data_IF_301089182002
#
_entry.id   IF_301089182002
#
_cell.length_a   1.000
_cell.length_b   1.000
_cell.length_c   1.000
_cell.angle_alpha   90.00
_cell.angle_beta   90.00
_cell.angle_gamma   90.00
#
_symmetry.space_group_name_H-M   'P 1'
#
loop_
_entity.id
_entity.type
_entity.pdbx_description
1 polymer ?
#
# COMPACT_ATOMS: atom_id res chain seq x y z
N UNK A 1 -12.38 4.81 -17.45
CA UNK A 1 -12.97 5.42 -16.18
C UNK A 1 -13.75 5.47 -15.99
N UNK A 2 -14.75 4.75 -16.18
CA UNK A 2 -16.53 5.35 -16.03
C UNK A 2 -16.88 4.50 -14.74
N UNK A 3 -16.68 3.26 -14.11
CA UNK A 3 -17.06 2.74 -12.88
C UNK A 3 -16.74 3.42 -11.32
N UNK A 4 -15.93 4.88 -11.15
CA UNK A 4 -15.60 5.12 -10.14
C UNK A 4 -16.85 6.28 -9.74
N UNK A 5 -17.44 6.40 -10.55
CA UNK A 5 -18.32 7.65 -10.48
C UNK A 5 -19.89 7.31 -9.54
N UNK A 6 -19.95 5.69 -10.06
CA UNK A 6 -21.69 5.13 -9.49
C UNK A 6 -21.15 4.47 -7.78
N UNK A 7 -20.27 4.23 -7.38
CA UNK A 7 -19.88 3.73 -6.27
C UNK A 7 -20.26 2.32 -6.13
N UNK A 8 -20.50 1.87 -7.31
CA UNK A 8 -21.02 0.08 -7.05
C UNK A 8 -19.38 -0.48 -7.33
N UNK A 9 -19.66 -1.53 -6.04
CA UNK A 9 -18.18 -2.01 -5.74
C UNK A 9 -18.93 -4.22 -6.47
N UNK A 10 -18.93 -4.17 -7.80
CA UNK A 10 -19.09 -5.31 -7.95
C UNK A 10 -19.01 -7.02 -7.61
N UNK A 11 -17.30 -6.78 -7.75
CA UNK A 11 -16.36 -7.60 -7.20
C UNK A 11 -16.32 -7.83 -5.33
N UNK A 12 -17.32 -8.91 -5.06
CA UNK A 12 -17.39 -9.10 -3.60
C UNK A 12 -16.26 -10.14 -3.40
N UNK A 13 -15.79 -10.07 -2.38
CA UNK A 13 -14.72 -10.87 -1.75
C UNK A 13 -15.57 -12.23 -0.65
N UNK A 14 -15.65 -13.76 -1.65
CA UNK A 14 -16.30 -14.48 -1.05
C UNK A 14 -16.29 -14.89 0.50
N UNK A 15 -15.11 -14.73 1.04
CA UNK A 15 -14.34 -14.96 2.32
C UNK A 15 -14.69 -14.04 3.41
N UNK A 16 -14.88 -12.82 3.14
CA UNK A 16 -15.59 -11.67 4.42
C UNK A 16 -16.17 -10.67 3.73
N UNK A 17 -17.22 -11.22 2.58
CA UNK A 17 -17.91 -10.20 1.79
C UNK A 17 -17.74 -8.93 1.69
N UNK A 18 -16.57 -8.53 1.63
CA UNK A 18 -15.99 -6.65 1.31
C UNK A 18 -15.93 -6.84 -0.37
N UNK A 19 -16.47 -5.77 -0.81
CA UNK A 19 -16.86 -5.30 -2.02
C UNK A 19 -15.83 -4.43 -2.28
N UNK A 20 -15.20 -4.65 -3.87
CA UNK A 20 -14.30 -3.60 -4.63
C UNK A 20 -15.04 -3.24 -5.72
N UNK A 21 -14.22 -2.39 -6.32
CA UNK A 21 -14.92 -1.60 -7.82
C UNK A 21 -14.07 -2.32 -8.72
N UNK A 22 -12.82 -2.98 -8.54
CA UNK A 22 -12.27 -3.74 -9.34
C UNK A 22 -11.71 -5.42 -9.32
N UNK A 23 -11.60 -5.98 -10.14
CA UNK A 23 -11.36 -7.39 -9.95
C UNK A 23 -10.11 -7.78 -9.52
N UNK A 24 -8.82 -6.40 -10.03
CA UNK A 24 -7.46 -6.88 -9.50
C UNK A 24 -7.59 -6.15 -7.82
N UNK A 25 -7.84 -5.56 -7.44
CA UNK A 25 -8.15 -4.66 -5.75
C UNK A 25 -9.11 -5.98 -5.17
N UNK A 26 -9.73 -6.57 -5.56
CA UNK A 26 -10.59 -7.99 -5.11
C UNK A 26 -9.34 -8.98 -4.84
N UNK A 27 -8.52 -9.17 -6.33
CA UNK A 27 -7.51 -10.62 -6.04
C UNK A 27 -6.42 -10.15 -5.15
N UNK A 28 -6.11 -9.04 -4.86
CA UNK A 28 -4.95 -8.56 -4.23
C UNK A 28 -5.53 -8.49 -2.32
N UNK A 29 -6.84 -8.23 -2.99
CA UNK A 29 -7.17 -8.07 -1.06
C UNK A 29 -7.57 -9.89 -0.87
N UNK A 30 -7.72 -10.46 -1.81
CA UNK A 30 -8.05 -11.90 -0.85
C UNK A 30 -6.35 -12.44 -1.00
N UNK A 31 -5.40 -12.17 -1.47
CA UNK A 31 -3.36 -12.26 -1.03
C UNK A 31 -3.47 -12.03 0.75
N UNK A 32 -4.66 -11.63 1.18
CA UNK A 32 -4.56 -10.81 2.78
C UNK A 32 -5.18 -12.26 3.53
N UNK A 33 -6.37 -13.05 3.01
CA UNK A 33 -6.31 -14.14 3.56
C UNK A 33 -5.72 -15.46 3.80
N UNK A 34 -5.05 -15.93 2.66
CA UNK A 34 -4.20 -16.98 2.71
C UNK A 34 -2.88 -16.92 3.31
N UNK A 35 -2.08 -15.52 4.40
CA UNK A 35 -1.25 -15.35 4.50
C UNK A 35 0.21 -15.60 3.71
N UNK A 36 0.11 -15.37 2.61
CA UNK A 36 1.25 -15.92 1.41
C UNK A 36 1.99 -14.30 1.33
N UNK A 37 3.32 -14.66 1.97
CA UNK A 37 3.87 -13.48 1.31
C UNK A 37 4.88 -13.62 0.69
N UNK A 38 4.95 -13.79 -0.74
CA UNK A 38 6.06 -13.52 -1.56
C UNK A 38 6.85 -12.96 -2.25
N UNK A 39 6.83 -11.57 -1.68
CA UNK A 39 7.99 -10.62 -1.76
C UNK A 39 9.14 -10.59 -0.10
N UNK A 40 10.25 -11.07 -0.22
CA UNK A 40 10.98 -11.32 0.60
C UNK A 40 12.02 -10.59 0.41
N UNK A 41 12.00 -9.79 2.19
CA UNK A 41 13.45 -8.71 2.38
C UNK A 41 14.41 -9.43 1.94
N UNK A 42 15.61 -10.04 1.49
CA UNK A 42 16.89 -10.32 1.34
C UNK A 42 17.87 -9.58 2.34
N UNK A 43 17.64 -8.74 3.05
CA UNK A 43 18.48 -8.22 4.32
C UNK A 43 17.71 -8.45 5.63
N UNK A 44 16.84 -8.59 5.94
CA UNK A 44 16.51 -9.02 6.92
C UNK A 44 15.58 -10.17 6.81
N UNK A 45 14.83 -10.76 5.88
CA UNK A 45 14.39 -12.14 5.85
C UNK A 45 12.78 -11.63 5.81
N UNK A 46 12.21 -10.78 5.79
CA UNK A 46 10.79 -10.12 6.41
C UNK A 46 9.73 -10.43 5.07
N UNK A 47 9.27 -10.66 5.00
CA UNK A 47 7.91 -11.06 4.00
C UNK A 47 7.07 -10.27 3.94
N UNK A 48 6.62 -9.68 2.68
CA UNK A 48 5.16 -8.91 2.37
C UNK A 48 4.31 -9.28 1.42
N UNK A 49 3.27 -9.18 1.07
CA UNK A 49 2.38 -9.25 0.57
C UNK A 49 2.06 -8.68 -0.88
N UNK A 50 2.85 -7.31 -1.10
CA UNK A 50 3.00 -6.47 -2.08
C UNK A 50 4.02 -6.03 -2.61
N UNK A 51 4.54 -6.71 -3.63
CA UNK A 51 6.37 -5.79 -4.10
C UNK A 51 6.25 -4.11 -3.29
N UNK A 52 4.94 -2.98 -3.58
CA UNK A 52 5.24 -2.01 -3.20
C UNK A 52 5.89 -1.80 -1.72
N UNK A 53 5.29 -2.57 -0.72
CA UNK A 53 5.35 -2.49 0.48
C UNK A 53 6.73 -3.12 1.22
N UNK A 54 6.90 -4.11 0.33
CA UNK A 54 8.84 -4.56 0.09
C UNK A 54 9.97 -3.39 -0.20
N UNK A 55 9.46 -2.97 -1.40
CA UNK A 55 9.96 -1.87 -1.69
C UNK A 55 10.21 -0.87 -0.69
N UNK A 56 8.92 -0.18 0.01
CA UNK A 56 8.99 1.11 0.97
C UNK A 56 9.69 0.19 2.39
N UNK A 57 9.68 -0.97 2.55
CA UNK A 57 10.15 -1.52 3.99
C UNK A 57 12.22 -1.10 3.31
N UNK A 58 12.65 -1.91 2.29
CA UNK A 58 13.64 -1.34 1.92
C UNK A 58 14.23 0.03 2.18
N UNK A 59 13.16 0.99 2.04
CA UNK A 59 13.71 2.28 2.28
C UNK A 59 13.94 2.17 4.40
N UNK A 60 13.77 1.72 4.96
CA UNK A 60 13.73 1.31 5.99
C UNK A 60 15.56 1.02 6.59
N UNK A 61 16.45 0.32 5.80
CA UNK A 61 17.38 0.16 5.87
C UNK A 61 18.56 1.20 5.09
N UNK A 62 17.77 1.48 3.75
CA UNK A 62 18.47 1.98 3.68
C UNK A 62 18.93 3.83 4.13
N UNK A 63 18.07 4.30 4.83
CA UNK A 63 17.21 5.67 5.38
C UNK A 63 16.64 6.49 4.26
N UNK A 64 16.37 5.66 2.82
CA UNK A 64 15.95 6.63 1.87
C UNK A 64 14.66 7.34 2.11
N UNK A 65 14.82 8.74 2.29
CA UNK A 65 13.41 9.30 2.36
C UNK A 65 13.22 10.06 1.20
N UNK A 66 12.68 10.25 -0.18
CA UNK A 66 12.32 10.55 -1.14
C UNK A 66 11.13 11.67 -1.18
N UNK A 67 10.55 11.83 -0.40
CA UNK A 67 9.18 12.35 -0.16
C UNK A 67 9.60 13.54 0.39
N UNK A 68 9.59 14.66 0.31
CA UNK A 68 10.21 16.05 1.07
C UNK A 68 8.92 17.13 1.34
N UNK A 69 8.15 17.46 2.42
CA UNK A 69 7.40 18.44 2.79
C UNK A 69 8.30 19.50 2.18
N UNK A 70 7.37 20.09 1.43
CA UNK A 70 7.41 21.45 0.53
C UNK A 70 7.15 22.85 1.72
N UNK A 71 6.61 22.48 2.92
CA UNK A 71 6.43 23.72 4.02
C UNK A 71 7.22 23.07 5.42
N UNK A 72 8.35 22.52 5.37
CA UNK A 72 9.31 22.05 6.48
C UNK A 72 10.09 21.49 5.99
N UNK A 73 11.59 21.65 6.32
CA UNK A 73 12.56 20.42 6.05
C UNK A 73 12.58 19.05 6.19
N UNK A 74 11.29 18.47 6.83
CA UNK A 74 11.14 16.63 7.18
C UNK A 74 10.36 16.29 5.90
N UNK A 75 11.48 15.09 5.62
CA UNK A 75 11.06 14.04 4.56
C UNK A 75 10.51 12.66 5.17
N UNK A 76 9.80 12.00 4.44
CA UNK A 76 9.16 10.89 4.47
C UNK A 76 9.61 9.77 3.77
N UNK A 77 9.39 8.23 4.23
CA UNK A 77 9.77 7.38 3.39
C UNK A 77 9.17 6.72 2.20
N UNK A 78 7.50 7.14 2.26
CA UNK A 78 6.52 7.38 1.41
C UNK A 78 5.77 8.11 1.31
N UNK A 79 4.50 8.57 0.01
CA UNK A 79 3.47 9.40 0.29
C UNK A 79 2.90 9.49 1.14
N UNK A 80 1.83 8.53 1.28
CA UNK A 80 1.25 8.54 2.58
C UNK A 80 1.81 9.04 4.11
N UNK A 81 2.69 8.87 4.34
CA UNK A 81 3.07 9.70 5.34
C UNK A 81 3.52 11.26 5.09
N UNK A 82 3.79 11.62 4.24
CA UNK A 82 4.27 12.76 3.25
C UNK A 82 2.77 13.33 3.47
N UNK A 83 1.51 12.90 3.05
CA UNK A 83 0.23 13.63 3.34
C UNK A 83 -0.70 13.34 4.58
N UNK A 84 -0.32 12.65 5.21
CA UNK A 84 -0.51 12.29 7.08
C UNK A 84 -0.04 13.87 7.39
N UNK A 85 1.53 13.56 7.54
CA UNK A 85 2.17 14.85 8.00
C UNK A 85 1.81 16.38 7.52
N UNK A 86 1.11 16.57 5.86
CA UNK A 86 0.87 17.39 5.26
C UNK A 86 -0.65 18.20 6.12
N UNK A 87 -1.14 17.31 6.02
CA UNK A 87 -2.60 17.37 6.97
C UNK A 87 -2.17 17.78 8.41
N UNK A 88 -1.50 18.01 9.09
CA UNK A 88 -1.19 18.19 10.21
C UNK A 88 -0.44 19.68 10.13
N UNK A 89 -0.32 20.53 9.20
CA UNK A 89 -0.03 21.93 8.98
C UNK A 89 -1.06 22.60 9.12
#
# INVERSE_FOLDING_TARGET
HRRIHTGEKPFVCPECGKSYHDSSTLRQHRKAHTDERPYRCRECGKGFRQKSTLTIHRRLHSGEKPYRCSQCPKSFKSKPELTQHFQSH
#
